data_IF_831062482113
#
_entry.id   IF_831062482113
#
_cell.length_a   1.000
_cell.length_b   1.000
_cell.length_c   1.000
_cell.angle_alpha   90.00
_cell.angle_beta   90.00
_cell.angle_gamma   90.00
#
_symmetry.space_group_name_H-M   'P 1'
#
loop_
_entity.id
_entity.type
_entity.pdbx_description
1 polymer ?
#
# COMPACT_ATOMS: atom_id res chain seq x y z
N UNK A 1 -15.42 -0.70 -14.77
CA UNK A 1 -15.01 1.03 -15.00
C UNK A 1 -14.61 1.53 -14.04
N UNK A 2 -14.47 1.51 -12.74
CA UNK A 2 -13.65 1.86 -11.46
C UNK A 2 -12.61 1.78 -11.04
N UNK A 3 -11.84 1.02 -11.89
CA UNK A 3 -10.25 0.60 -12.05
C UNK A 3 -9.47 2.08 -12.47
N UNK A 4 -9.87 2.51 -12.87
CA UNK A 4 -8.87 4.27 -13.58
C UNK A 4 -9.34 5.16 -13.83
N UNK A 5 -8.99 5.58 -12.41
CA UNK A 5 -9.92 7.26 -12.18
C UNK A 5 -8.56 8.28 -12.71
N UNK A 6 -9.01 8.79 -13.46
CA UNK A 6 -8.07 10.02 -13.79
C UNK A 6 -9.33 11.35 -13.33
N UNK A 7 -8.44 12.72 -13.01
CA UNK A 7 -9.29 13.62 -13.11
C UNK A 7 -11.09 13.94 -13.70
N UNK A 8 -11.05 13.53 -14.92
CA UNK A 8 -12.13 13.50 -15.52
C UNK A 8 -13.40 12.59 -14.96
N UNK A 9 -12.74 11.73 -14.12
CA UNK A 9 -14.12 10.58 -13.53
C UNK A 9 -14.02 11.16 -12.56
N UNK A 10 -13.45 11.68 -11.67
CA UNK A 10 -14.06 12.47 -9.99
C UNK A 10 -14.93 13.62 -10.84
N UNK A 11 -14.73 13.93 -11.89
CA UNK A 11 -15.78 15.11 -12.32
C UNK A 11 -16.93 14.83 -12.42
N UNK A 12 -17.24 13.73 -13.64
CA UNK A 12 -18.06 12.83 -14.26
C UNK A 12 -19.01 12.51 -12.49
N UNK A 13 -18.19 11.59 -11.54
CA UNK A 13 -18.49 11.25 -10.82
C UNK A 13 -19.27 12.03 -10.04
N UNK A 14 -18.84 13.41 -9.79
CA UNK A 14 -19.83 14.64 -8.89
C UNK A 14 -21.10 14.87 -9.40
N UNK A 15 -21.01 14.97 -11.23
CA UNK A 15 -22.10 14.91 -11.97
C UNK A 15 -23.36 13.99 -11.50
N UNK A 16 -22.50 12.77 -11.41
CA UNK A 16 -23.62 11.60 -11.33
C UNK A 16 -24.52 12.03 -10.09
N UNK A 17 -23.34 11.59 -8.94
CA UNK A 17 -23.57 12.27 -7.35
C UNK A 17 -24.82 13.22 -7.10
N UNK A 18 -24.41 14.37 -7.78
CA UNK A 18 -25.29 15.73 -7.95
C UNK A 18 -27.51 15.01 -8.34
N UNK A 19 -27.02 14.41 -9.15
CA UNK A 19 -28.47 14.04 -9.81
C UNK A 19 -28.98 13.01 -8.97
N UNK A 20 -28.17 11.97 -8.23
CA UNK A 20 -29.07 10.68 -7.41
C UNK A 20 -29.31 12.21 -5.95
N UNK A 21 -28.39 12.59 -5.79
CA UNK A 21 -29.11 13.65 -4.13
C UNK A 21 -30.39 14.60 -4.74
N UNK A 22 -29.81 14.74 -5.93
CA UNK A 22 -31.82 15.88 -6.71
C UNK A 22 -33.05 14.64 -6.57
N UNK A 23 -32.25 13.22 -7.42
CA UNK A 23 -33.60 12.08 -6.71
C UNK A 23 -33.99 11.78 -5.52
N UNK A 24 -33.05 11.44 -4.53
CA UNK A 24 -33.20 11.39 -3.50
C UNK A 24 -34.49 12.68 -2.34
N UNK A 25 -33.83 14.08 -2.87
CA UNK A 25 -34.69 15.29 -2.06
C UNK A 25 -36.40 15.15 -3.00
N UNK A 26 -36.53 14.92 -4.50
CA UNK A 26 -38.22 14.44 -4.78
C UNK A 26 -38.45 13.16 -4.65
N UNK A 27 -38.23 12.15 -4.76
CA UNK A 27 -38.79 10.99 -4.04
C UNK A 27 -38.45 10.23 -3.09
N UNK A 28 -37.47 10.80 -2.07
CA UNK A 28 -37.76 10.19 -1.09
C UNK A 28 -36.32 9.22 -0.64
N UNK A 29 -36.08 8.74 0.09
CA UNK A 29 -35.07 8.09 0.75
C UNK A 29 -35.01 6.36 -0.46
N UNK A 30 -33.86 6.24 -0.78
CA UNK A 30 -33.90 5.08 -1.98
C UNK A 30 -32.78 4.28 -1.62
N UNK A 31 -32.56 3.32 -0.82
CA UNK A 31 -31.66 2.14 -0.13
C UNK A 31 -30.64 2.20 -1.30
N UNK A 32 -30.94 1.84 -3.05
CA UNK A 32 -30.06 1.52 -3.87
C UNK A 32 -29.18 2.91 -4.44
N UNK A 33 -29.90 4.36 -4.33
CA UNK A 33 -29.41 5.04 -4.72
C UNK A 33 -28.17 5.89 -3.58
N UNK A 34 -29.12 5.53 -2.27
CA UNK A 34 -27.71 6.21 -1.00
C UNK A 34 -26.43 5.11 -1.29
N UNK A 35 -26.78 3.72 -1.38
CA UNK A 35 -25.13 2.96 -1.86
C UNK A 35 -24.10 3.22 -2.81
N UNK A 36 -25.32 3.83 -3.91
CA UNK A 36 -24.70 4.37 -5.23
C UNK A 36 -23.59 5.62 -4.76
N UNK A 37 -24.27 6.65 -3.81
CA UNK A 37 -23.60 7.76 -3.64
C UNK A 37 -22.37 7.27 -2.53
N UNK A 38 -22.68 6.07 -1.33
CA UNK A 38 -21.24 5.71 -0.92
C UNK A 38 -20.37 5.39 -1.76
N UNK A 39 -20.82 4.28 -2.94
CA UNK A 39 -19.46 4.13 -3.46
C UNK A 39 -18.79 5.47 -4.60
N UNK A 40 -19.87 6.41 -4.73
CA UNK A 40 -18.78 7.08 -5.77
C UNK A 40 -18.15 8.10 -4.29
N UNK A 41 -18.69 8.14 -3.14
CA UNK A 41 -18.03 9.20 -2.23
C UNK A 41 -16.84 8.24 -1.46
N UNK A 42 -16.72 6.77 -1.65
CA UNK A 42 -15.29 5.91 -1.02
C UNK A 42 -14.52 5.87 -1.86
N UNK A 43 -15.03 5.80 -3.55
CA UNK A 43 -13.86 6.12 -4.67
C UNK A 43 -13.60 7.35 -4.67
N UNK A 44 -14.14 8.47 -4.25
CA UNK A 44 -13.54 10.35 -4.24
C UNK A 44 -12.59 10.20 -2.96
N UNK A 45 -12.84 9.80 -1.59
CA UNK A 45 -11.96 9.56 -1.09
C UNK A 45 -10.39 8.83 -1.46
N UNK A 46 -10.30 7.75 -1.69
CA UNK A 46 -9.59 6.96 -2.53
C UNK A 46 -8.70 7.77 -3.33
N UNK A 47 -8.99 8.45 -4.09
CA UNK A 47 -8.87 9.20 -5.32
C UNK A 47 -7.80 10.52 -4.65
N UNK A 48 -8.08 10.83 -3.59
CA UNK A 48 -8.05 12.12 -2.88
C UNK A 48 -6.52 11.84 -1.64
N UNK A 49 -6.54 10.42 -1.77
CA UNK A 49 -5.75 9.64 -0.90
C UNK A 49 -6.03 9.56 0.94
N UNK A 50 -7.11 9.64 0.45
CA UNK A 50 -8.29 10.03 2.63
C UNK A 50 -7.11 8.86 3.01
N UNK A 51 -7.02 7.87 1.94
CA UNK A 51 -6.43 6.47 3.32
C UNK A 51 -7.37 5.79 3.03
N UNK A 52 -7.60 4.34 3.00
CA UNK A 52 -8.22 3.18 2.91
C UNK A 52 -9.06 3.22 4.47
N UNK A 53 -8.95 3.58 5.52
CA UNK A 53 -10.13 4.17 6.84
C UNK A 53 -11.57 4.67 6.50
N UNK A 54 -10.89 6.23 5.57
CA UNK A 54 -11.69 6.71 5.24
C UNK A 54 -12.51 6.47 4.22
N UNK A 55 -12.28 5.55 3.36
CA UNK A 55 -13.48 5.10 2.09
C UNK A 55 -13.61 3.18 2.87
N UNK A 56 -13.47 2.95 4.01
CA UNK A 56 -13.37 2.05 4.45
C UNK A 56 -14.58 2.28 5.40
N UNK A 57 -14.44 3.66 6.16
CA UNK A 57 -16.17 3.80 7.28
C UNK A 57 -17.20 4.35 5.74
N UNK A 58 -17.14 4.85 4.91
CA UNK A 58 -18.08 5.39 4.31
C UNK A 58 -18.74 3.83 3.29
N UNK A 59 -17.70 3.16 2.93
CA UNK A 59 -18.42 1.70 2.43
C UNK A 59 -18.71 0.41 3.67
N UNK A 60 -18.47 1.10 5.20
CA UNK A 60 -19.03 0.00 6.01
C UNK A 60 -20.54 -0.13 5.94
N UNK A 61 -21.81 0.82 5.72
CA UNK A 61 -22.96 0.68 5.57
C UNK A 61 -23.09 -0.63 4.74
N UNK A 62 -22.25 -0.65 3.28
CA UNK A 62 -22.54 -1.56 2.06
C UNK A 62 -22.57 -2.69 2.92
N UNK A 63 -21.14 -3.25 3.52
CA UNK A 63 -20.84 -4.02 4.12
C UNK A 63 -21.76 -4.89 5.17
N UNK A 64 -22.37 -4.14 5.90
CA UNK A 64 -23.17 -4.39 6.69
C UNK A 64 -24.82 -4.97 6.63
N UNK A 65 -24.94 -4.21 5.57
CA UNK A 65 -25.84 -4.70 4.99
C UNK A 65 -25.80 -6.26 3.67
N UNK A 66 -24.36 -6.42 3.17
CA UNK A 66 -24.36 -7.10 2.35
C UNK A 66 -23.95 -8.61 3.17
N UNK A 67 -23.85 -8.02 4.40
CA UNK A 67 -23.90 -9.41 5.72
C UNK A 67 -24.76 -10.07 5.96
N UNK A 68 -25.87 -9.02 6.39
CA UNK A 68 -27.14 -9.40 6.90
C UNK A 68 -28.13 -9.64 5.39
N UNK A 69 -27.74 -9.92 4.52
CA UNK A 69 -28.79 -10.30 3.15
C UNK A 69 -27.68 -11.70 2.88
N UNK A 70 -28.98 -12.99 2.96
CA UNK A 70 -28.77 -14.22 2.71
C UNK A 70 -28.21 -14.78 1.36
N UNK A 71 -29.53 -14.25 0.90
CA UNK A 71 -29.66 -13.96 -1.16
C UNK A 71 -29.11 -12.99 -1.64
N UNK A 72 -27.70 -12.38 -2.57
CA UNK A 72 -27.54 -11.57 -3.04
C UNK A 72 -28.34 -11.85 -4.32
N UNK A 73 -28.37 -10.37 -4.73
CA UNK A 73 -29.07 -10.43 -6.21
C UNK A 73 -27.86 -10.00 -7.29
N UNK A 74 -27.86 -9.57 -8.57
CA UNK A 74 -27.16 -8.99 -9.20
C UNK A 74 -26.58 -7.54 -8.98
N UNK A 75 -27.37 -6.97 -8.45
CA UNK A 75 -27.47 -5.46 -7.83
C UNK A 75 -26.28 -5.46 -6.45
N UNK A 76 -26.32 -6.77 -6.18
CA UNK A 76 -25.37 -6.87 -4.56
C UNK A 76 -23.97 -7.25 -4.94
N UNK A 77 -23.76 -8.16 -6.18
CA UNK A 77 -22.67 -8.30 -6.28
C UNK A 77 -21.73 -7.11 -7.26
N UNK A 78 -22.74 -5.95 -8.11
CA UNK A 78 -22.19 -4.72 -8.88
C UNK A 78 -21.78 -3.91 -7.74
N UNK A 79 -22.66 -3.92 -6.66
CA UNK A 79 -22.28 -3.09 -5.51
C UNK A 79 -20.91 -3.15 -4.91
N UNK A 80 -20.78 -5.05 -4.62
CA UNK A 80 -19.58 -5.42 -3.55
C UNK A 80 -18.92 -4.97 -4.66
N UNK A 81 -18.70 -5.33 -6.00
CA UNK A 81 -17.52 -5.13 -7.08
C UNK A 81 -16.52 -3.78 -7.05
N UNK A 82 -17.49 -2.85 -6.90
CA UNK A 82 -17.24 -1.25 -6.36
C UNK A 82 -16.43 -0.93 -4.78
N UNK A 83 -16.56 -1.49 -3.81
CA UNK A 83 -16.12 -1.59 -2.83
C UNK A 83 -15.65 -2.74 -1.95
N UNK A 84 -15.35 -4.02 -2.84
CA UNK A 84 -14.72 -5.02 -2.04
C UNK A 84 -13.24 -4.73 -1.67
N UNK A 85 -13.00 -4.19 -2.24
CA UNK A 85 -10.91 -3.49 -1.66
C UNK A 85 -10.80 -2.51 -0.89
N UNK A 86 -11.86 -1.86 -0.26
CA UNK A 86 -11.75 -0.52 0.36
C UNK A 86 -12.44 -1.12 2.36
N UNK A 87 -12.48 -2.74 1.89
CA UNK A 87 -12.60 -3.38 3.95
C UNK A 87 -11.67 -2.77 4.16
N UNK A 88 -11.79 -2.76 5.56
CA UNK A 88 -10.55 -3.19 6.58
C UNK A 88 -10.47 -4.09 6.73
N UNK A 89 -10.77 -5.23 7.13
CA UNK A 89 -10.26 -6.30 6.90
C UNK A 89 -9.90 -7.10 5.58
N UNK A 90 -8.54 -7.39 5.21
CA UNK A 90 -8.39 -8.42 3.90
C UNK A 90 -9.10 -9.96 4.25
N UNK A 91 -9.17 -9.94 5.26
CA UNK A 91 -10.24 -11.49 5.36
C UNK A 91 -11.48 -11.07 5.05
N UNK A 92 -11.95 -10.65 5.69
CA UNK A 92 -13.65 -10.41 4.74
C UNK A 92 -13.47 -10.18 3.78
N UNK A 93 -12.58 -8.74 2.83
CA UNK A 93 -12.68 -9.06 1.63
C UNK A 93 -12.43 -10.58 0.53
N UNK A 94 -11.41 -11.09 1.21
CA UNK A 94 -11.38 -12.34 0.97
C UNK A 94 -13.04 -13.01 0.64
N UNK A 95 -13.52 -13.21 2.17
CA UNK A 95 -14.60 -14.35 2.54
C UNK A 95 -15.99 -13.56 1.44
N UNK A 96 -16.13 -11.89 1.40
CA UNK A 96 -16.78 -11.35 0.18
C UNK A 96 -16.85 -11.51 -1.18
N UNK A 97 -16.11 -11.51 -1.45
CA UNK A 97 -15.04 -11.55 -3.14
C UNK A 97 -15.45 -13.52 -3.21
N UNK A 98 -14.96 -13.76 -2.91
CA UNK A 98 -15.67 -15.97 -2.53
C UNK A 98 -17.07 -16.17 -2.95
N UNK A 99 -17.69 -15.17 -1.92
CA UNK A 99 -19.36 -15.50 -1.94
C UNK A 99 -19.74 -15.20 -3.42
N UNK A 100 -19.86 -13.70 -3.91
CA UNK A 100 -19.70 -13.49 -5.18
C UNK A 100 -19.45 -13.99 -5.93
N UNK A 101 -18.35 -14.61 -6.14
CA UNK A 101 -17.36 -15.90 -7.29
C UNK A 101 -18.16 -16.63 -7.71
N UNK A 102 -18.59 -17.31 -6.38
CA UNK A 102 -19.38 -18.49 -5.87
C UNK A 102 -20.86 -17.97 -6.90
N UNK A 103 -21.42 -17.22 -6.43
CA UNK A 103 -22.68 -16.66 -7.29
C UNK A 103 -22.31 -16.25 -8.65
N UNK A 104 -21.27 -15.88 -9.14
CA UNK A 104 -21.27 -15.67 -10.59
C UNK A 104 -21.22 -17.24 -11.72
N UNK A 105 -20.60 -17.84 -11.03
CA UNK A 105 -20.28 -19.03 -11.48
C UNK A 105 -21.57 -19.50 -12.42
N UNK A 106 -22.42 -19.74 -11.61
CA UNK A 106 -23.81 -19.83 -12.51
C UNK A 106 -23.76 -19.44 -13.97
N UNK A 107 -23.10 -18.39 -13.91
CA UNK A 107 -23.24 -17.63 -15.35
C UNK A 107 -22.01 -17.28 -16.12
N UNK A 108 -21.44 -18.45 -16.08
CA UNK A 108 -19.87 -18.49 -16.54
C UNK A 108 -19.57 -18.22 -18.32
N UNK A 109 -20.80 -18.36 -18.76
CA UNK A 109 -20.57 -17.99 -19.97
C UNK A 109 -21.05 -16.69 -20.64
N UNK A 110 -21.54 -15.72 -20.02
CA UNK A 110 -21.34 -14.56 -20.41
C UNK A 110 -20.42 -13.64 -20.06
N UNK A 111 -20.20 -13.09 -21.47
CA UNK A 111 -18.70 -11.67 -21.25
C UNK A 111 -19.15 -10.67 -20.26
N UNK A 112 -20.41 -10.00 -20.33
CA UNK A 112 -20.51 -9.27 -19.03
C UNK A 112 -20.37 -9.82 -17.35
N UNK A 113 -20.03 -11.12 -17.16
CA UNK A 113 -19.74 -11.65 -16.01
C UNK A 113 -18.38 -12.01 -15.89
N UNK A 114 -18.08 -11.88 -16.97
CA UNK A 114 -15.93 -11.95 -17.07
C UNK A 114 -15.61 -10.81 -16.65
N UNK A 115 -16.23 -9.38 -17.30
CA UNK A 115 -15.63 -7.88 -16.91
C UNK A 115 -15.84 -8.12 -14.91
N UNK A 116 -16.89 -8.66 -14.37
CA UNK A 116 -17.31 -8.49 -13.34
C UNK A 116 -16.33 -9.62 -12.55
N UNK A 117 -15.79 -10.90 -12.43
CA UNK A 117 -15.15 -11.27 -11.90
C UNK A 117 -13.67 -10.78 -12.28
N UNK A 118 -13.51 -10.37 -13.50
CA UNK A 118 -11.83 -9.79 -13.48
C UNK A 118 -11.99 -8.48 -12.52
N UNK A 119 -12.44 -7.76 -12.32
CA UNK A 119 -12.95 -6.19 -11.50
C UNK A 119 -12.76 -6.88 -10.03
N UNK A 120 -13.62 -7.90 -9.36
CA UNK A 120 -13.69 -8.28 -8.20
C UNK A 120 -12.09 -8.55 -7.86
N UNK A 121 -11.57 -9.77 -8.96
CA UNK A 121 -10.23 -10.21 -8.48
C UNK A 121 -9.02 -9.17 -8.19
N UNK A 122 -8.73 -8.24 -9.03
CA UNK A 122 -8.66 -7.05 -9.54
C UNK A 122 -8.24 -6.11 -7.99
N UNK A 123 -9.26 -6.29 -7.41
CA UNK A 123 -10.01 -5.29 -6.43
C UNK A 123 -8.93 -6.18 -4.77
N UNK A 124 -9.48 -7.59 -5.36
CA UNK A 124 -8.91 -8.68 -4.08
C UNK A 124 -7.16 -8.14 -3.90
N UNK A 125 -6.62 -8.66 -5.16
CA UNK A 125 -5.47 -8.69 -5.48
C UNK A 125 -4.55 -7.48 -5.05
N UNK A 126 -5.18 -6.07 -4.72
CA UNK A 126 -4.96 -4.29 -4.77
C UNK A 126 -5.09 -4.88 -3.60
N UNK A 127 -6.03 -5.23 -2.72
CA UNK A 127 -6.25 -4.96 -1.03
C UNK A 127 -5.43 -5.52 -0.12
N UNK A 128 -4.98 -6.96 -0.81
CA UNK A 128 -3.57 -8.08 -0.31
C UNK A 128 -2.24 -7.23 -0.84
N UNK A 129 -2.46 -6.77 -1.64
CA UNK A 129 -0.89 -6.33 -1.85
C UNK A 129 -1.04 -4.73 -0.61
N UNK A 130 -1.77 -4.39 -0.60
CA UNK A 130 -1.91 -3.26 0.24
C UNK A 130 -1.90 -3.81 1.68
N UNK A 131 -2.49 -5.31 1.72
CA UNK A 131 -2.19 -5.73 3.70
C UNK A 131 -1.17 -6.33 3.67
N UNK A 132 0.03 -6.27 2.89
CA UNK A 132 1.06 -7.07 3.31
C UNK A 132 1.85 -5.66 3.24
N UNK A 133 1.42 -4.60 2.73
CA UNK A 133 2.56 -3.13 3.22
C UNK A 133 1.85 -2.09 4.35
N UNK A 134 0.72 -2.45 4.11
CA UNK A 134 0.13 -0.85 5.54
C UNK A 134 -0.79 -1.61 6.35
N UNK A 135 -0.89 -3.03 6.57
CA UNK A 135 -1.33 -3.16 7.76
C UNK A 135 -0.59 -3.93 8.53
N UNK A 136 0.32 -2.33 9.42
CA UNK A 136 1.39 -2.56 10.57
C UNK A 136 1.35 -3.65 11.73
N UNK A 137 -0.01 -3.77 12.21
CA UNK A 137 -0.10 -4.62 12.98
C UNK A 137 0.04 -5.92 13.16
N UNK A 138 0.17 -6.93 11.80
CA UNK A 138 0.41 -8.18 11.55
C UNK A 138 1.93 -7.98 10.88
N UNK A 139 2.61 -8.09 11.74
CA UNK A 139 3.92 -8.13 11.53
C UNK A 139 4.60 -9.62 10.56
N UNK A 140 3.83 -10.49 10.81
CA UNK A 140 3.81 -11.60 9.68
C UNK A 140 2.52 -11.76 8.75
N UNK A 141 3.37 -11.45 6.98
CA UNK A 141 2.46 -11.99 6.35
C UNK A 141 2.43 -13.53 6.58
N UNK A 142 1.01 -14.02 6.90
CA UNK A 142 0.55 -14.80 7.56
C UNK A 142 0.36 -15.77 6.26
N UNK A 143 1.17 -17.16 6.25
CA UNK A 143 0.50 -17.98 5.15
C UNK A 143 -0.02 -17.91 4.16
N UNK A 144 -1.25 -17.52 4.51
CA UNK A 144 -2.76 -17.43 4.41
C UNK A 144 -2.90 -16.28 2.96
N UNK A 145 -2.08 -15.12 3.90
CA UNK A 145 -1.96 -13.90 2.90
C UNK A 145 -1.06 -14.40 1.33
N UNK A 146 0.10 -14.73 1.19
CA UNK A 146 0.87 -15.22 0.49
C UNK A 146 -0.16 -16.44 -0.43
N UNK A 147 -0.95 -17.43 -0.42
CA UNK A 147 -1.63 -18.32 -0.72
C UNK A 147 -3.00 -17.56 -1.43
N UNK A 148 -3.91 -16.73 -0.51
CA UNK A 148 -4.55 -16.01 -1.34
C UNK A 148 -4.41 -15.25 -2.52
N UNK A 149 -3.04 -14.33 -2.08
CA UNK A 149 -2.41 -13.18 -3.21
C UNK A 149 -2.56 -14.37 -4.58
N UNK A 150 -1.57 -15.58 -4.72
CA UNK A 150 -1.33 -16.45 -5.47
C UNK A 150 -2.38 -16.52 -6.33
N UNK A 151 -3.72 -17.54 -5.51
CA UNK A 151 -4.67 -18.17 -5.73
C UNK A 151 -5.10 -17.27 -6.88
N UNK A 152 -5.61 -15.36 -6.52
CA UNK A 152 -6.19 -14.68 -7.01
C UNK A 152 -5.26 -14.17 -8.14
N UNK A 153 -4.21 -13.86 -8.29
CA UNK A 153 -3.47 -13.58 -8.54
C UNK A 153 -2.88 -14.68 -10.06
N UNK A 154 -3.53 -15.85 -10.46
CA UNK A 154 -3.42 -16.82 -10.74
C UNK A 154 -4.83 -17.11 -11.81
N UNK A 155 -5.52 -16.80 -10.90
CA UNK A 155 -7.14 -16.46 -11.58
C UNK A 155 -7.56 -15.62 -12.28
N UNK A 156 -6.90 -14.40 -11.71
CA UNK A 156 -6.77 -13.41 -12.49
C UNK A 156 -6.12 -13.07 -14.06
N UNK A 157 -4.69 -13.97 -13.86
CA UNK A 157 -3.79 -13.90 -15.15
C UNK A 157 -4.92 -15.20 -16.37
N UNK A 158 -5.45 -15.93 -15.75
CA UNK A 158 -5.74 -17.04 -16.63
C UNK A 158 -7.21 -16.26 -17.46
N UNK A 159 -8.14 -15.18 -16.66
CA UNK A 159 -9.39 -14.47 -17.22
C UNK A 159 -8.40 -13.23 -18.12
N UNK A 160 -7.67 -12.62 -17.80
CA UNK A 160 -6.81 -12.31 -18.52
C UNK A 160 -6.36 -12.60 -19.98
N UNK A 161 -6.09 -13.45 -20.26
CA UNK A 161 -5.56 -14.51 -21.35
C UNK A 161 -6.47 -15.02 -21.92
N UNK A 162 -7.86 -15.04 -21.26
CA UNK A 162 -8.88 -15.99 -22.06
C UNK A 162 -9.55 -14.87 -23.24
N UNK A 163 -9.71 -13.69 -21.80
CA UNK A 163 -10.28 -12.62 -22.48
C UNK A 163 -9.82 -11.64 -23.36
N UNK A 164 -8.51 -11.29 -23.65
CA UNK A 164 -7.61 -10.82 -24.31
C UNK A 164 -7.65 -9.37 -23.41
N UNK A 165 -7.88 -9.01 -21.99
CA UNK A 165 -7.83 -8.23 -21.19
C UNK A 165 -5.86 -7.48 -20.90
N UNK A 166 -5.71 -7.22 -21.58
CA UNK A 166 -4.19 -6.71 -22.01
C UNK A 166 -3.63 -5.52 -21.10
N UNK A 167 -4.80 -5.12 -20.62
CA UNK A 167 -4.46 -3.76 -19.56
C UNK A 167 -4.54 -4.30 -18.32
N UNK A 168 -5.15 -5.28 -18.05
CA UNK A 168 -5.62 -5.46 -16.84
C UNK A 168 -4.44 -6.62 -16.75
N UNK A 169 -3.88 -7.39 -17.46
CA UNK A 169 -2.42 -8.28 -17.22
C UNK A 169 -1.35 -7.35 -17.20
N UNK A 170 -1.16 -6.25 -18.02
CA UNK A 170 -0.11 -5.36 -17.32
C UNK A 170 0.07 -5.13 -16.07
N UNK A 171 -1.20 -4.58 -15.54
CA UNK A 171 -0.92 -3.86 -14.49
C UNK A 171 -1.19 -4.94 -13.27
N UNK A 172 -1.74 -6.90 -13.42
CA UNK A 172 -1.59 -7.68 -12.40
C UNK A 172 -0.18 -8.22 -12.21
N UNK A 173 0.81 -8.26 -13.25
CA UNK A 173 2.37 -8.33 -13.34
C UNK A 173 2.93 -7.23 -12.48
N UNK A 174 2.68 -5.91 -12.34
CA UNK A 174 3.07 -4.88 -11.64
C UNK A 174 3.02 -5.56 -10.58
N UNK A 175 1.67 -5.42 -9.93
CA UNK A 175 1.53 -5.64 -8.95
C UNK A 175 1.83 -7.04 -7.87
N UNK A 176 1.66 -8.27 -8.83
CA UNK A 176 2.29 -9.56 -8.72
C UNK A 176 4.00 -9.13 -8.65
N UNK A 177 4.92 -8.52 -9.36
CA UNK A 177 5.83 -7.89 -9.01
C UNK A 177 6.25 -7.53 -7.41
N UNK A 178 5.52 -6.38 -7.15
CA UNK A 178 5.26 -5.56 -6.14
C UNK A 178 5.11 -6.62 -5.07
N UNK A 179 4.05 -7.61 -4.98
CA UNK A 179 4.01 -8.35 -3.75
C UNK A 179 5.13 -9.32 -3.27
N UNK A 180 6.19 -10.00 -4.75
CA UNK A 180 7.21 -10.76 -4.41
C UNK A 180 7.81 -10.26 -4.54
N UNK A 181 8.25 -8.98 -4.48
CA UNK A 181 9.94 -7.74 -5.00
C UNK A 181 10.75 -8.32 -6.00
N UNK A 182 9.59 -8.85 -6.82
CA UNK A 182 10.54 -9.20 -8.69
C UNK A 182 10.28 -8.24 -9.41
N UNK A 183 11.49 -7.27 -9.36
CA UNK A 183 11.63 -6.25 -10.11
C UNK A 183 11.70 -6.62 -12.01
N UNK A 184 11.74 -7.80 -12.06
CA UNK A 184 11.68 -8.37 -13.88
C UNK A 184 10.19 -8.68 -13.78
N UNK A 185 9.41 -8.95 -13.28
CA UNK A 185 7.80 -9.33 -13.36
C UNK A 185 7.23 -7.58 -13.26
N UNK A 186 7.48 -6.41 -12.20
CA UNK A 186 7.46 -5.54 -12.68
C UNK A 186 7.67 -4.64 -13.83
N UNK A 187 8.81 -4.64 -14.27
CA UNK A 187 9.26 -4.11 -15.65
C UNK A 187 8.54 -5.21 -17.11
N UNK A 188 8.17 -6.17 -17.19
CA UNK A 188 7.12 -6.47 -17.83
C UNK A 188 5.90 -6.02 -17.70
N UNK A 189 5.36 -6.02 -16.93
CA UNK A 189 4.20 -5.31 -17.04
C UNK A 189 4.27 -3.98 -17.30
N UNK A 190 4.96 -3.22 -17.18
CA UNK A 190 5.30 -1.54 -17.88
C UNK A 190 5.19 -1.67 -19.04
N UNK A 191 6.02 -2.39 -19.57
CA UNK A 191 7.05 -2.93 -21.00
C UNK A 191 5.21 -3.13 -21.98
N UNK A 192 4.40 -4.29 -21.05
CA UNK A 192 2.89 -4.41 -21.83
C UNK A 192 2.18 -3.60 -21.72
N UNK A 193 1.98 -2.44 -20.78
CA UNK A 193 1.18 -1.02 -20.79
C UNK A 193 1.70 -0.14 -22.08
N UNK A 194 3.05 0.53 -22.00
CA UNK A 194 3.51 0.81 -22.74
C UNK A 194 2.95 0.55 -24.48
N UNK A 195 3.49 -0.96 -24.53
CA UNK A 195 3.49 -1.30 -26.11
C UNK A 195 1.70 -1.01 -26.78
N UNK A 196 1.22 -1.17 -25.59
CA UNK A 196 -0.28 -1.11 -26.03
C UNK A 196 -0.82 0.03 -25.97
N UNK A 197 -0.34 1.39 -25.24
CA UNK A 197 -0.89 2.24 -25.41
C UNK A 197 -1.25 2.40 -24.22
N UNK A 198 -1.12 2.83 -23.01
CA UNK A 198 -2.39 1.95 -22.30
C UNK A 198 -1.43 3.12 -21.21
N UNK A 199 -1.49 4.45 -21.56
CA UNK A 199 -0.57 5.38 -20.80
C UNK A 199 -1.26 5.67 -19.42
N UNK A 200 -2.65 6.14 -19.27
CA UNK A 200 -3.50 6.29 -17.98
C UNK A 200 -2.63 5.07 -16.81
N UNK A 201 -3.08 4.03 -17.18
CA UNK A 201 -3.21 2.93 -16.25
C UNK A 201 -1.11 2.34 -16.21
N UNK A 202 -0.29 3.23 -16.96
CA UNK A 202 1.09 2.97 -17.04
C UNK A 202 1.43 3.69 -15.72
N UNK A 203 1.02 5.39 -15.99
CA UNK A 203 1.23 6.09 -14.85
C UNK A 203 0.57 6.17 -13.59
N UNK A 204 -0.63 5.18 -13.29
CA UNK A 204 -0.72 4.53 -11.99
C UNK A 204 0.11 3.36 -11.83
N UNK A 205 0.86 2.90 -12.41
CA UNK A 205 1.22 1.48 -11.58
C UNK A 205 2.76 2.27 -11.48
N UNK A 206 3.13 3.41 -11.95
CA UNK A 206 4.37 4.31 -11.84
C UNK A 206 4.50 5.05 -10.36
N UNK A 207 3.01 5.37 -10.24
CA UNK A 207 2.67 6.10 -8.69
C UNK A 207 2.49 4.85 -7.76
N UNK A 208 2.06 3.86 -7.99
CA UNK A 208 2.00 2.63 -7.00
C UNK A 208 3.46 1.89 -6.60
N UNK A 209 4.59 2.07 -8.33
CA UNK A 209 5.71 1.19 -7.28
C UNK A 209 6.29 2.18 -6.64
N UNK A 210 6.10 3.86 -6.70
CA UNK A 210 7.07 4.79 -6.04
C UNK A 210 6.47 4.85 -4.46
N UNK A 211 4.91 4.50 -4.48
CA UNK A 211 4.32 3.87 -3.14
C UNK A 211 5.19 3.13 -2.15
N UNK A 212 4.93 2.00 -2.91
CA UNK A 212 5.16 0.54 -1.80
C UNK A 212 6.21 0.61 -2.52
N UNK A 213 7.69 0.92 -3.01
CA UNK A 213 9.03 1.50 -2.83
C UNK A 213 9.71 2.25 -1.29
N UNK A 214 8.81 3.20 -1.59
CA UNK A 214 9.14 4.30 -0.23
C UNK A 214 8.21 3.21 0.73
N UNK A 215 7.28 2.61 0.95
CA UNK A 215 7.09 1.76 1.77
C UNK A 215 7.85 0.49 2.03
N UNK A 216 8.49 -0.28 1.43
CA UNK A 216 9.32 -0.82 2.09
C UNK A 216 10.68 -0.42 2.00
N UNK A 217 10.77 0.73 1.78
CA UNK A 217 12.29 1.54 2.12
C UNK A 217 12.01 2.21 3.59
N UNK A 218 10.88 1.91 4.15
CA UNK A 218 10.20 2.35 5.37
C UNK A 218 10.35 1.00 6.27
N UNK A 219 10.09 0.39 5.98
CA UNK A 219 10.05 -1.15 6.31
C UNK A 219 11.49 -1.75 6.99
N UNK A 220 12.36 -0.90 8.14
CA UNK A 220 13.46 -1.80 8.40
C UNK A 220 13.21 -3.36 8.88
N UNK A 221 13.50 -4.68 8.51
CA UNK A 221 13.71 -5.23 9.08
C UNK A 221 14.13 -6.16 10.55
N UNK A 222 13.56 -6.58 11.38
CA UNK A 222 14.22 -6.97 12.50
C UNK A 222 15.38 -7.15 12.92
N UNK A 223 15.71 -8.02 11.51
CA UNK A 223 17.21 -8.21 11.25
C UNK A 223 18.28 -6.67 11.21
N UNK A 224 17.77 -6.07 10.01
CA UNK A 224 18.40 -4.44 10.21
C UNK A 224 18.56 -3.69 11.24
N UNK A 225 17.33 -3.30 11.85
CA UNK A 225 17.15 -3.06 13.18
C UNK A 225 17.81 -3.56 13.94
N UNK A 226 18.30 -5.24 14.62
CA UNK A 226 19.15 -5.43 15.28
C UNK A 226 20.31 -5.57 15.53
N UNK A 227 20.52 -4.96 13.87
CA UNK A 227 22.33 -5.25 13.56
C UNK A 227 22.94 -3.80 13.94
N UNK A 228 22.01 -2.88 13.38
CA UNK A 228 22.49 -1.34 13.82
C UNK A 228 22.15 -1.47 15.33
N UNK A 229 21.23 -1.89 16.12
CA UNK A 229 21.51 -1.48 17.69
C UNK A 229 23.10 -2.17 17.73
N UNK A 230 22.99 -3.59 17.45
CA UNK A 230 24.12 -4.43 17.75
C UNK A 230 25.65 -3.82 17.55
N UNK A 231 25.52 -3.17 16.23
CA UNK A 231 26.86 -2.50 15.72
C UNK A 231 27.17 -1.32 16.99
N UNK A 232 25.73 -0.36 17.08
CA UNK A 232 26.19 0.50 17.77
C UNK A 232 27.14 -0.09 19.87
N UNK A 233 26.10 -0.93 19.96
CA UNK A 233 26.28 -2.31 21.49
C UNK A 233 28.25 -2.14 21.50
N UNK A 234 28.33 -2.84 19.75
CA UNK A 234 29.64 -2.95 19.75
C UNK A 234 31.04 -1.59 19.49
N UNK A 235 30.36 -0.95 18.88
CA UNK A 235 31.09 0.08 19.19
C UNK A 235 31.13 0.65 19.83
N UNK A 236 29.99 0.98 21.10
CA UNK A 236 30.84 1.71 22.13
C UNK A 236 31.69 0.63 23.33
N UNK A 237 31.34 -0.53 23.04
CA UNK A 237 32.14 -1.45 23.81
C UNK A 237 34.08 -1.12 23.21
N UNK A 238 33.75 -1.26 22.20
CA UNK A 238 35.14 -1.26 21.35
C UNK A 238 35.54 0.50 21.99
N UNK A 239 35.10 1.44 21.63
CA UNK A 239 35.38 2.97 22.02
C UNK A 239 36.07 2.66 23.92
N UNK A 240 34.84 1.96 24.53
CA UNK A 240 35.42 1.98 25.94
C UNK A 240 36.80 0.48 26.10
N UNK A 241 37.69 -0.05 24.99
CA UNK A 241 38.10 -0.69 25.31
C UNK A 241 37.81 -1.87 26.09
N UNK A 242 36.53 -2.26 26.23
CA UNK A 242 35.97 -3.64 27.15
C UNK A 242 36.02 -4.88 26.09
N UNK A 243 36.56 -5.86 26.51
CA UNK A 243 36.61 -7.01 26.16
C UNK A 243 35.21 -7.71 25.71
N UNK A 244 34.74 -8.67 24.64
CA UNK A 244 33.61 -9.15 25.59
C UNK A 244 32.84 -10.12 26.49
N UNK A 245 34.34 -10.50 27.14
CA UNK A 245 33.98 -11.34 28.38
C UNK A 245 34.14 -10.40 29.72
N UNK A 246 34.86 -9.05 29.87
CA UNK A 246 34.40 -8.43 31.04
C UNK A 246 32.79 -7.31 30.87
N UNK A 247 32.26 -7.23 29.36
CA UNK A 247 30.95 -6.74 28.93
C UNK A 247 29.68 -7.95 28.99
N UNK A 248 30.32 -9.03 28.82
CA UNK A 248 29.12 -10.08 29.01
C UNK A 248 29.21 -10.31 31.00
N UNK A 249 30.31 -10.33 31.06
CA UNK A 249 30.15 -10.21 32.72
C UNK A 249 29.43 -9.43 33.63
N UNK A 250 29.68 -8.49 33.40
CA UNK A 250 28.81 -6.80 33.11
C UNK A 250 26.96 -7.30 33.39
N UNK A 251 27.16 -7.48 32.37
CA UNK A 251 25.59 -7.67 31.66
C UNK A 251 24.97 -8.69 32.20
N UNK A 252 26.06 -9.86 32.87
CA UNK A 252 25.34 -11.12 33.41
C UNK A 252 24.42 -12.22 32.02
N UNK A 253 25.27 -11.68 31.17
CA UNK A 253 25.24 -13.01 29.93
C UNK A 253 26.10 -13.34 29.97
N UNK A 254 26.19 -14.56 28.53
CA UNK A 254 27.40 -15.33 28.30
C UNK A 254 27.70 -14.74 27.02
N UNK A 255 29.23 -15.01 26.65
CA UNK A 255 29.75 -13.94 26.04
C UNK A 255 29.09 -15.21 24.52
N UNK A 256 28.93 -15.60 24.12
CA UNK A 256 27.70 -16.13 23.41
C UNK A 256 26.76 -15.17 22.99
N UNK A 257 25.75 -14.79 23.63
CA UNK A 257 24.95 -14.36 24.03
C UNK A 257 25.01 -12.77 23.70
N UNK A 258 25.86 -11.81 24.03
CA UNK A 258 26.45 -10.46 23.86
C UNK A 258 26.94 -10.41 22.55
N UNK A 259 27.66 -11.67 21.64
CA UNK A 259 27.94 -11.72 20.74
C UNK A 259 26.86 -11.75 19.47
N UNK A 260 25.88 -12.56 19.94
CA UNK A 260 24.69 -12.67 19.00
C UNK A 260 24.19 -11.30 18.84
N UNK A 261 24.00 -10.46 20.20
CA UNK A 261 23.37 -9.26 20.19
C UNK A 261 24.04 -8.16 19.34
N UNK A 262 25.55 -8.03 19.33
CA UNK A 262 26.48 -7.25 18.98
C UNK A 262 26.56 -7.74 17.14
N UNK A 263 26.26 -8.63 16.51
CA UNK A 263 26.17 -9.17 15.32
C UNK A 263 24.58 -9.27 14.54
N UNK A 264 23.60 -8.78 15.51
CA UNK A 264 22.66 -7.94 15.63
C UNK A 264 21.58 -9.91 14.72
N UNK A 265 21.71 -10.90 15.08
CA UNK A 265 21.70 -12.61 15.32
C UNK A 265 20.33 -12.29 15.96
N UNK A 266 20.74 -11.83 17.15
CA UNK A 266 19.19 -11.56 18.52
C UNK A 266 18.70 -10.22 18.32
N UNK A 267 17.71 -10.33 19.16
CA UNK A 267 17.83 -8.63 19.85
C UNK A 267 17.75 -8.71 20.72
N UNK A 268 17.67 -7.61 21.53
CA UNK A 268 18.07 -7.18 22.93
C UNK A 268 17.17 -6.61 23.85
N UNK A 269 17.25 -6.87 25.13
CA UNK A 269 15.90 -6.13 25.55
C UNK A 269 15.85 -4.66 25.75
N UNK A 270 14.68 -4.08 26.11
CA UNK A 270 14.83 -2.83 26.75
C UNK A 270 15.80 -2.79 27.75
N UNK A 271 15.73 -3.85 28.53
CA UNK A 271 16.22 -3.99 30.16
C UNK A 271 17.66 -4.30 30.33
N UNK A 272 18.35 -4.70 29.14
CA UNK A 272 19.78 -4.67 28.22
C UNK A 272 20.10 -3.65 27.86
N UNK A 273 19.47 -2.81 27.28
CA UNK A 273 19.50 -1.65 26.75
C UNK A 273 19.87 -0.50 27.49
N UNK A 274 18.86 -0.80 28.69
CA UNK A 274 19.38 0.12 30.05
C UNK A 274 20.49 -0.29 30.67
N UNK A 275 20.95 -1.49 31.13
CA UNK A 275 22.14 -1.31 31.93
C UNK A 275 23.03 -1.22 31.03
N UNK A 276 23.47 -1.38 29.20
CA UNK A 276 24.34 -0.82 28.46
C UNK A 276 24.47 0.76 28.86
N UNK A 277 23.42 1.44 28.99
CA UNK A 277 23.14 2.76 29.01
C UNK A 277 24.07 3.18 30.27
N UNK A 278 23.66 2.61 31.33
CA UNK A 278 24.30 3.02 32.82
C UNK A 278 25.91 2.82 32.32
N UNK A 279 25.85 1.54 31.97
CA UNK A 279 27.80 0.74 32.31
C UNK A 279 28.51 1.72 31.03
N UNK A 280 28.31 2.20 30.15
CA UNK A 280 28.82 3.07 29.20
C UNK A 280 28.03 4.87 29.44
N UNK A 281 27.75 5.20 30.64
CA UNK A 281 27.14 6.60 30.72
C UNK A 281 26.54 7.13 29.58
N UNK A 282 25.87 6.64 28.99
CA UNK A 282 25.45 6.88 27.52
C UNK A 282 23.67 7.00 27.27
N UNK A 283 22.93 8.15 27.13
CA UNK A 283 21.11 7.32 27.20
C UNK A 283 20.85 6.44 26.39
N UNK A 284 20.22 6.09 26.30
CA UNK A 284 19.52 4.63 25.66
C UNK A 284 19.53 4.79 24.14
N UNK A 285 19.09 6.20 23.60
CA UNK A 285 18.90 6.64 22.58
C UNK A 285 19.93 6.63 21.24
N UNK A 286 21.34 6.50 22.34
CA UNK A 286 22.64 6.29 21.42
C UNK A 286 22.81 4.95 20.42
N UNK A 287 21.88 3.78 20.97
CA UNK A 287 21.75 2.43 20.77
C UNK A 287 20.80 2.99 19.32
N UNK A 288 20.14 3.38 19.67
CA UNK A 288 19.45 3.56 18.16
C UNK A 288 19.87 4.28 17.66
N UNK A 289 20.79 5.15 17.09
CA UNK A 289 21.61 5.63 16.37
C UNK A 289 21.72 5.12 15.11
N UNK A 290 20.95 5.78 13.45
CA UNK A 290 21.27 5.30 12.31
C UNK A 290 19.87 4.48 12.28
N UNK A 291 18.65 4.00 13.51
CA UNK A 291 17.43 3.76 13.37
C UNK A 291 16.15 4.63 13.11
N UNK A 292 16.64 5.90 13.28
CA UNK A 292 15.78 7.05 12.87
C UNK A 292 16.59 7.81 11.41
N UNK A 293 17.54 7.16 10.88
CA UNK A 293 17.88 7.96 9.67
C UNK A 293 17.70 7.22 8.27
N UNK A 294 17.37 5.88 8.57
CA UNK A 294 16.46 4.58 7.78
C UNK A 294 14.76 4.60 7.97
N UNK A 295 14.35 5.63 9.01
CA UNK A 295 13.24 5.17 9.58
C UNK A 295 12.53 6.66 9.74
N UNK A 296 13.16 7.99 9.70
CA UNK A 296 12.64 8.98 9.80
C UNK A 296 11.39 9.15 8.60
N UNK A 297 10.60 9.19 8.84
CA UNK A 297 9.08 9.56 7.92
C UNK A 297 9.91 10.61 7.15
N UNK A 298 10.30 10.75 5.88
CA UNK A 298 10.52 11.89 5.11
C UNK A 298 9.65 13.07 5.11
N UNK A 299 9.70 14.22 5.74
CA UNK A 299 9.03 15.49 5.90
C UNK A 299 7.88 15.21 4.70
N UNK A 300 6.80 16.22 4.67
CA UNK A 300 5.71 16.37 3.94
C UNK A 300 7.03 17.11 2.70
N UNK A 301 8.09 17.67 3.06
CA UNK A 301 8.89 18.48 1.92
C UNK A 301 9.66 17.23 1.01
N UNK A 302 9.94 16.38 1.83
CA UNK A 302 11.09 15.26 1.52
C UNK A 302 10.37 14.38 -0.05
N UNK A 303 8.85 14.07 0.99
CA UNK A 303 7.91 13.18 0.07
C UNK A 303 7.82 14.06 -1.39
N UNK A 304 7.56 15.53 -1.69
CA UNK A 304 7.00 16.49 -2.68
C UNK A 304 8.42 16.18 -3.66
N UNK A 305 9.66 16.34 -2.73
CA UNK A 305 10.79 16.90 -4.20
C UNK A 305 11.09 14.90 -4.50
N UNK A 306 11.12 14.26 -3.60
CA UNK A 306 11.07 12.50 -4.11
C UNK A 306 9.68 12.32 -4.90
N UNK A 307 8.49 12.95 -5.12
CA UNK A 307 7.69 12.88 -6.15
C UNK A 307 8.06 14.06 -7.56
N UNK A 308 8.84 15.05 -7.29
CA UNK A 308 8.97 16.06 -8.25
C UNK A 308 10.08 15.19 -9.05
N UNK A 309 11.37 14.58 -8.23
CA UNK A 309 12.20 13.78 -9.07
C UNK A 309 11.62 12.66 -9.56
N UNK A 310 10.88 12.13 -9.50
CA UNK A 310 10.37 10.79 -10.51
C UNK A 310 9.56 11.63 -11.37
N UNK A 311 9.16 12.98 -10.99
CA UNK A 311 8.11 13.75 -12.91
C UNK A 311 9.38 14.22 -13.62
N UNK A 312 10.55 14.45 -12.94
CA UNK A 312 11.83 14.83 -13.77
C UNK A 312 12.33 14.13 -14.59
N UNK A 313 12.26 13.21 -14.04
CA UNK A 313 13.27 11.85 -14.82
C UNK A 313 12.79 11.66 -16.24
N UNK A 314 11.60 11.85 -16.89
CA UNK A 314 10.99 11.41 -18.33
C UNK A 314 10.64 12.80 -18.85
N UNK A 315 11.33 14.40 -18.06
CA UNK A 315 11.12 15.26 -18.78
C UNK A 315 12.49 15.24 -19.75
N UNK A 316 12.55 16.26 -21.23
CA UNK A 316 13.24 17.01 -21.56
C UNK A 316 14.00 17.94 -20.99
N UNK A 317 15.20 18.54 -21.87
CA UNK A 317 15.80 19.57 -20.95
C UNK A 317 15.22 20.55 -21.16
N UNK A 318 14.82 20.94 -22.46
CA UNK A 318 13.65 22.09 -22.54
C UNK A 318 12.41 22.14 -21.21
N UNK A 319 11.89 21.17 -21.14
CA UNK A 319 10.93 21.08 -19.83
C UNK A 319 11.61 21.58 -18.47
N UNK A 320 12.73 20.84 -18.35
CA UNK A 320 13.67 21.21 -17.24
C UNK A 320 13.08 22.25 -16.94
N UNK A 321 14.16 23.12 -18.03
CA UNK A 321 14.36 24.35 -18.15
C UNK A 321 13.28 25.56 -17.84
N UNK A 322 12.32 25.24 -18.12
CA UNK A 322 11.43 25.43 -18.15
C UNK A 322 10.53 25.71 -16.43
N UNK A 323 10.17 24.58 -16.15
CA UNK A 323 10.02 24.23 -14.77
C UNK A 323 10.90 25.25 -13.82
N UNK A 324 12.49 25.29 -14.10
CA UNK A 324 13.37 25.52 -13.31
C UNK A 324 13.60 27.58 -13.49
N UNK A 325 12.65 27.48 -14.68
CA UNK A 325 12.14 29.47 -14.64
C UNK A 325 10.91 28.95 -13.92
N UNK A 326 9.87 28.77 -13.94
CA UNK A 326 8.43 28.99 -13.14
C UNK A 326 9.03 28.57 -11.66
N UNK A 327 9.79 28.01 -11.38
CA UNK A 327 10.36 27.71 -9.53
C UNK A 327 10.97 28.96 -9.49
N UNK A 328 12.24 29.40 -10.31
CA UNK A 328 12.34 31.33 -9.99
C UNK A 328 11.27 32.23 -9.91
N UNK A 329 10.21 32.13 -10.60
CA UNK A 329 9.19 33.48 -10.59
C UNK A 329 8.17 33.08 -9.32
N UNK A 330 8.46 31.97 -8.34
CA UNK A 330 7.55 31.42 -7.45
C UNK A 330 8.20 32.92 -6.14
N UNK A 331 7.02 33.74 -5.57
CA UNK A 331 8.04 34.51 -4.60
C UNK A 331 8.14 33.41 -2.91
N UNK A 332 9.66 34.17 -2.92
CA UNK A 332 10.32 33.56 -2.30
C UNK A 332 9.20 33.46 -0.91
N UNK A 333 9.34 32.64 0.10
CA UNK A 333 8.46 32.06 1.21
C UNK A 333 8.90 33.71 2.19
N UNK A 334 8.71 34.41 2.76
CA UNK A 334 8.59 35.14 3.57
C UNK A 334 9.13 34.36 4.48
N UNK A 335 10.59 34.26 5.54
CA UNK A 335 10.74 34.09 6.18
C UNK A 335 10.11 34.68 7.64
N UNK A 336 9.30 34.31 8.19
CA UNK A 336 8.20 34.58 9.10
C UNK A 336 9.05 34.40 10.85
N UNK A 337 9.73 35.67 11.00
CA UNK A 337 10.59 35.62 11.96
C UNK A 337 9.44 35.25 13.06
N UNK A 338 9.67 34.76 13.75
CA UNK A 338 9.30 34.39 15.39
C UNK A 338 10.30 34.22 16.74
#
# INVERSE_FOLDING_TARGET
MFAMGGNQDIEKSNIVKGKMLYYLEVNGSDPQVEDGIRVLDAFSAEFHRSGLEVSSEISAPIFDRLSATEEWDFYDIRLLTAVVGYNESYEKTYEFAEKALKKLEKHSNEERYAIIKLSIHMNVVNRLLRAKYYDVDNLTPTNELEEWFSQYATATMAICDDGGFSIHKGALMVRSGLFHQDDKSVEKGLKLLEKIGADEVYRMMENDISEYNFLIGLKMSKRQFNRIIGSNIRKKRIEFGLTMEVLSKSMELSNAALGFMERGERGTTSFNLYKLADIFGVPMEYFYAGVNETTSLPSQREIRFKKLDGFTKHLTDSELDFLIQMAKRLPKARETKS
#
